data_IF_750316634042
#
_entry.id   IF_750316634042
#
_cell.length_a   1.000
_cell.length_b   1.000
_cell.length_c   1.000
_cell.angle_alpha   90.00
_cell.angle_beta   90.00
_cell.angle_gamma   90.00
#
_symmetry.space_group_name_H-M   'P 1'
#
loop_
_entity.id
_entity.type
_entity.pdbx_description
1 polymer ?
#
# COMPACT_ATOMS: atom_id res chain seq x y z
N UNK A 1 -2.78 -29.22 6.20
CA UNK A 1 -3.74 -28.34 6.44
C UNK A 1 -3.47 -27.46 7.30
N UNK A 2 -4.16 -26.61 8.20
CA UNK A 2 -3.97 -25.89 9.35
C UNK A 2 -5.25 -25.56 10.38
N UNK A 3 -4.82 -25.88 11.14
CA UNK A 3 -5.67 -25.86 12.55
C UNK A 3 -5.94 -24.43 13.41
N UNK A 4 -7.45 -23.46 13.70
CA UNK A 4 -7.72 -23.23 14.62
C UNK A 4 -8.30 -23.03 15.59
N UNK A 5 -7.45 -22.91 16.92
CA UNK A 5 -8.08 -23.55 18.53
C UNK A 5 -8.17 -25.33 18.11
N UNK A 6 -7.04 -25.99 17.36
CA UNK A 6 -7.41 -27.37 17.61
C UNK A 6 -8.47 -28.26 16.75
N UNK A 7 -9.29 -26.87 16.29
CA UNK A 7 -9.71 -27.12 15.26
C UNK A 7 -9.74 -27.21 13.77
N UNK A 8 -9.81 -28.17 12.72
CA UNK A 8 -9.74 -27.92 11.63
C UNK A 8 -10.53 -26.46 10.45
N UNK A 9 -9.31 -26.10 10.39
CA UNK A 9 -9.55 -24.50 9.27
C UNK A 9 -9.45 -24.98 8.24
N UNK A 10 -8.66 -25.20 7.34
CA UNK A 10 -7.91 -25.62 6.01
C UNK A 10 -7.27 -26.37 5.79
N UNK A 11 -8.14 -27.17 4.61
CA UNK A 11 -7.28 -28.81 4.18
C UNK A 11 -7.15 -28.67 2.42
N UNK A 12 -5.95 -28.53 2.50
CA UNK A 12 -5.74 -28.89 0.45
C UNK A 12 -5.25 -30.09 0.37
N UNK A 13 -5.27 -31.33 -0.44
CA UNK A 13 -4.79 -32.21 -0.99
C UNK A 13 -4.08 -31.77 -2.61
N UNK A 14 -2.74 -32.40 -2.16
CA UNK A 14 -2.37 -31.47 -3.79
C UNK A 14 -1.57 -33.32 -4.00
N UNK A 15 -1.94 -33.86 -5.53
CA UNK A 15 -0.89 -34.49 -5.82
C UNK A 15 -0.15 -34.69 -6.61
N UNK A 16 0.98 -35.38 -6.10
CA UNK A 16 2.14 -35.18 -6.66
C UNK A 16 2.33 -35.83 -8.34
N UNK A 17 2.67 -35.44 -9.31
CA UNK A 17 2.53 -35.97 -10.77
C UNK A 17 4.22 -36.32 -11.19
N UNK A 18 4.83 -35.08 -10.94
CA UNK A 18 6.12 -35.27 -11.22
C UNK A 18 7.17 -34.38 -10.10
N UNK A 19 8.17 -35.14 -9.85
CA UNK A 19 9.64 -34.94 -8.85
C UNK A 19 10.80 -35.14 -9.06
N UNK A 20 11.49 -33.85 -8.91
CA UNK A 20 13.01 -34.22 -8.78
C UNK A 20 13.26 -33.55 -7.76
N UNK A 21 14.25 -34.73 -6.64
CA UNK A 21 15.01 -34.32 -5.40
C UNK A 21 16.09 -33.51 -5.47
N UNK A 22 16.42 -32.87 -4.21
CA UNK A 22 17.68 -32.19 -4.17
C UNK A 22 18.59 -32.54 -4.82
N UNK A 23 19.00 -34.16 -4.78
CA UNK A 23 20.17 -34.86 -5.02
C UNK A 23 20.45 -35.28 -6.04
N UNK A 24 19.16 -34.55 -6.91
CA UNK A 24 19.62 -34.71 -8.57
C UNK A 24 19.93 -33.52 -9.20
N UNK A 25 19.95 -32.32 -8.18
CA UNK A 25 20.50 -31.11 -8.84
C UNK A 25 21.93 -31.03 -8.31
N UNK A 26 23.00 -31.44 -9.18
CA UNK A 26 24.50 -30.93 -8.97
C UNK A 26 24.89 -29.60 -8.46
N UNK A 27 24.05 -28.60 -7.83
CA UNK A 27 24.84 -27.42 -7.68
C UNK A 27 24.65 -27.43 -6.44
N UNK A 28 25.62 -26.09 -6.46
CA UNK A 28 25.38 -25.24 -4.85
C UNK A 28 23.85 -25.14 -4.11
N UNK A 29 24.08 -26.02 -2.41
CA UNK A 29 22.71 -25.66 -2.21
C UNK A 29 22.55 -24.58 -1.31
N UNK A 30 21.42 -23.77 -0.59
CA UNK A 30 21.05 -23.04 0.45
C UNK A 30 21.34 -23.23 1.45
N UNK A 31 22.29 -22.48 2.48
CA UNK A 31 22.08 -22.31 3.73
C UNK A 31 20.95 -22.92 4.59
N UNK A 32 21.03 -23.20 5.58
CA UNK A 32 19.66 -24.25 6.42
C UNK A 32 19.43 -22.45 7.18
N UNK A 33 18.08 -22.43 7.35
CA UNK A 33 17.37 -21.55 8.53
C UNK A 33 17.33 -19.79 7.85
N UNK A 34 17.78 -19.79 6.48
CA UNK A 34 17.54 -18.69 5.32
C UNK A 34 16.02 -18.60 5.40
N UNK A 35 15.45 -17.11 5.25
CA UNK A 35 13.96 -16.84 4.88
C UNK A 35 13.76 -16.80 3.30
N UNK A 36 13.15 -17.67 2.81
CA UNK A 36 12.96 -17.60 1.46
C UNK A 36 12.08 -16.97 0.73
N UNK A 37 12.34 -16.21 0.09
CA UNK A 37 11.44 -15.33 -1.00
C UNK A 37 10.76 -16.04 -1.54
N UNK A 38 9.18 -15.33 -1.29
CA UNK A 38 8.56 -16.73 -2.37
C UNK A 38 8.04 -15.33 -3.33
N UNK A 39 7.49 -16.10 -4.41
CA UNK A 39 7.31 -15.70 -6.23
C UNK A 39 6.03 -16.59 -6.35
N UNK A 40 5.29 -15.66 -6.61
CA UNK A 40 3.42 -16.61 -6.70
C UNK A 40 3.52 -16.09 -8.44
N UNK A 41 3.16 -16.93 -9.08
CA UNK A 41 3.03 -16.53 -10.53
C UNK A 41 1.57 -17.33 -11.28
N UNK A 42 0.91 -16.28 -11.85
CA UNK A 42 -0.44 -16.87 -12.63
C UNK A 42 -1.87 -16.23 -12.04
N UNK A 43 -2.87 -16.40 -13.06
CA UNK A 43 -3.53 -15.56 -12.76
C UNK A 43 -5.02 -16.27 -12.18
N UNK A 44 -4.74 -17.11 -12.11
CA UNK A 44 -5.13 -18.39 -11.03
C UNK A 44 -5.48 -18.23 -9.17
N UNK A 45 -4.06 -17.38 -8.98
CA UNK A 45 -4.32 -17.08 -7.69
C UNK A 45 -4.78 -16.11 -7.39
N UNK A 46 -5.64 -15.05 -8.27
CA UNK A 46 -6.19 -13.71 -8.31
C UNK A 46 -7.91 -14.03 -8.22
N UNK A 47 -7.89 -14.93 -9.14
CA UNK A 47 -9.18 -14.99 -10.05
C UNK A 47 -9.77 -16.28 -8.99
N UNK A 48 -9.51 -17.67 -8.46
CA UNK A 48 -9.77 -18.53 -8.01
C UNK A 48 -9.98 -18.85 -6.31
N UNK A 49 -10.67 -18.55 -5.87
CA UNK A 49 -10.39 -19.13 -3.93
C UNK A 49 -10.02 -19.60 -3.74
N UNK A 50 -10.04 -21.28 -4.70
CA UNK A 50 -9.06 -22.16 -4.26
C UNK A 50 -7.58 -21.88 -4.59
N UNK A 51 -7.10 -21.29 -5.13
CA UNK A 51 -5.65 -20.92 -5.43
C UNK A 51 -5.19 -20.07 -4.88
N UNK A 52 -6.06 -18.92 -4.41
CA UNK A 52 -5.51 -18.08 -3.28
C UNK A 52 -5.76 -18.32 -1.90
N UNK A 53 -6.68 -19.54 -1.44
CA UNK A 53 -6.36 -19.98 -0.27
C UNK A 53 -5.07 -21.20 -0.20
N UNK A 54 -4.57 -21.50 -1.52
CA UNK A 54 -3.55 -22.40 -0.99
C UNK A 54 -2.26 -21.39 -1.52
N UNK A 55 -2.32 -20.44 -1.72
CA UNK A 55 -1.10 -19.35 -1.90
C UNK A 55 -1.35 -18.96 -0.66
N UNK A 56 -2.03 -18.47 0.19
CA UNK A 56 -2.19 -17.95 1.15
C UNK A 56 -1.68 -19.15 2.96
N UNK A 57 -1.85 -20.77 2.19
CA UNK A 57 -1.58 -22.37 3.21
C UNK A 57 -0.16 -22.13 3.19
N UNK A 58 0.67 -21.40 1.31
CA UNK A 58 2.00 -21.97 1.17
C UNK A 58 3.22 -20.57 1.60
N UNK A 59 1.99 -19.64 1.75
CA UNK A 59 2.81 -18.04 2.53
C UNK A 59 2.80 -18.76 4.27
N UNK A 60 1.66 -19.24 4.23
CA UNK A 60 2.15 -19.82 5.98
C UNK A 60 3.04 -20.28 6.42
N UNK A 61 3.08 -21.30 5.54
CA UNK A 61 3.99 -22.60 5.57
C UNK A 61 5.64 -22.16 5.61
N UNK A 62 6.11 -20.88 4.53
CA UNK A 62 7.09 -20.74 4.39
C UNK A 62 7.74 -19.68 4.81
N UNK A 63 6.58 -18.92 5.50
CA UNK A 63 7.38 -17.03 6.10
C UNK A 63 8.00 -17.24 7.23
N UNK A 64 7.81 -18.54 7.74
CA UNK A 64 8.59 -18.31 9.21
C UNK A 64 8.37 -17.34 10.22
N UNK A 65 9.31 -17.06 10.93
CA UNK A 65 9.40 -15.57 11.63
C UNK A 65 9.17 -14.09 11.18
N UNK A 66 8.49 -13.29 11.26
CA UNK A 66 8.31 -12.22 10.83
C UNK A 66 9.75 -11.61 11.04
N UNK A 67 10.58 -10.68 10.02
CA UNK A 67 11.74 -10.15 10.16
C UNK A 67 11.54 -8.28 9.71
N UNK A 68 11.60 -7.94 10.13
CA UNK A 68 11.99 -6.15 10.09
C UNK A 68 12.54 -5.71 9.06
N UNK A 69 13.73 -6.33 9.32
CA UNK A 69 14.61 -5.62 8.57
C UNK A 69 15.95 -7.02 7.74
N UNK A 70 16.03 -7.39 6.26
CA UNK A 70 16.99 -8.02 6.12
C UNK A 70 17.98 -8.20 5.20
N UNK A 71 19.38 -8.50 5.57
CA UNK A 71 20.58 -8.40 4.94
C UNK A 71 20.45 -8.87 3.72
N UNK A 72 20.82 -8.36 2.13
CA UNK A 72 21.00 -8.61 0.76
C UNK A 72 21.46 -9.80 0.90
N UNK A 73 22.87 -10.29 1.71
CA UNK A 73 23.40 -11.37 1.63
C UNK A 73 22.43 -12.98 1.96
N UNK A 74 21.75 -12.61 2.92
CA UNK A 74 20.53 -13.82 3.22
C UNK A 74 19.58 -13.71 2.15
N UNK A 75 19.35 -13.16 0.78
CA UNK A 75 18.85 -13.17 -0.12
C UNK A 75 19.18 -14.09 -0.78
N UNK A 76 18.97 -15.32 -0.39
CA UNK A 76 20.25 -16.20 -1.63
C UNK A 76 19.20 -17.68 -2.10
N UNK A 77 17.87 -17.38 -1.61
CA UNK A 77 16.29 -18.77 -1.83
C UNK A 77 15.70 -18.26 -2.08
N UNK A 78 14.58 -18.36 -3.32
CA UNK A 78 13.29 -18.47 -3.93
C UNK A 78 12.90 -19.33 -4.10
N UNK A 79 11.53 -19.41 -3.59
CA UNK A 79 10.64 -20.27 -3.90
C UNK A 79 9.57 -19.35 -4.99
N UNK A 80 9.46 -20.34 -6.29
CA UNK A 80 8.46 -20.11 -7.29
C UNK A 80 7.54 -21.20 -7.23
N UNK A 81 6.79 -20.69 -6.82
CA UNK A 81 5.35 -21.76 -7.24
C UNK A 81 3.88 -20.88 -8.44
N UNK A 82 3.87 -21.60 -9.20
CA UNK A 82 3.70 -21.40 -10.79
C UNK A 82 2.37 -21.83 -10.75
N UNK A 83 1.02 -21.27 -11.07
CA UNK A 83 0.06 -21.99 -11.67
C UNK A 83 -0.67 -21.96 -12.73
N UNK A 84 -0.56 -22.52 -13.73
CA UNK A 84 -1.42 -22.85 -15.06
C UNK A 84 -2.09 -23.81 -15.48
N UNK A 85 -3.17 -23.84 -16.13
CA UNK A 85 -3.83 -24.63 -16.51
C UNK A 85 -4.40 -25.66 -16.10
N UNK A 86 -4.65 -26.04 -14.36
CA UNK A 86 -4.42 -26.60 -12.95
C UNK A 86 -3.16 -27.64 -13.09
N UNK A 87 -2.68 -27.42 -13.44
CA UNK A 87 -1.29 -27.31 -12.94
C UNK A 87 -0.35 -26.24 -11.86
N UNK A 88 0.22 -27.12 -10.85
CA UNK A 88 0.56 -26.17 -9.74
C UNK A 88 2.57 -26.34 -9.58
N UNK A 89 3.73 -25.62 -10.09
CA UNK A 89 4.63 -26.01 -10.35
C UNK A 89 5.21 -25.50 -9.55
N UNK A 90 5.93 -26.35 -8.50
CA UNK A 90 6.60 -26.09 -7.19
C UNK A 90 7.85 -25.49 -7.57
N UNK A 91 9.35 -24.62 -7.05
CA UNK A 91 10.36 -24.32 -8.01
C UNK A 91 11.34 -23.83 -6.71
N UNK A 92 12.40 -24.53 -6.75
CA UNK A 92 13.15 -24.13 -6.11
C UNK A 92 14.60 -23.37 -6.51
N UNK A 93 14.71 -22.01 -5.99
CA UNK A 93 15.79 -21.04 -7.27
C UNK A 93 17.22 -20.79 -5.77
N UNK A 94 18.41 -21.35 -6.26
CA UNK A 94 19.11 -20.26 -5.81
C UNK A 94 19.52 -18.92 -6.07
N UNK A 95 19.79 -17.64 -5.72
CA UNK A 95 19.93 -16.61 -6.32
C UNK A 95 21.35 -15.80 -6.61
N UNK A 96 21.59 -15.58 -7.43
CA UNK A 96 23.38 -15.19 -8.24
C UNK A 96 23.29 -13.82 -8.44
N UNK A 97 23.76 -12.60 -7.44
CA UNK A 97 24.30 -11.47 -7.56
C UNK A 97 25.35 -10.97 -8.21
N UNK A 98 25.26 -10.68 -9.68
CA UNK A 98 25.74 -10.78 -10.90
C UNK A 98 26.48 -8.93 -10.35
N UNK A 99 27.07 -8.63 -11.32
CA UNK A 99 27.38 -7.22 -11.29
C UNK A 99 26.82 -6.59 -12.57
N UNK A 100 26.31 -5.82 -12.61
CA UNK A 100 24.92 -4.95 -13.08
C UNK A 100 25.35 -3.22 -13.99
N UNK A 101 26.80 -2.73 -13.19
CA UNK A 101 27.07 -1.34 -13.19
C UNK A 101 25.84 -0.18 -12.85
N UNK A 102 25.26 -0.76 -12.23
CA UNK A 102 24.07 0.09 -11.85
C UNK A 102 24.04 0.10 -9.96
N UNK A 103 23.48 0.38 -9.24
CA UNK A 103 23.05 -0.09 -7.29
C UNK A 103 22.83 -1.19 -7.50
N UNK A 104 21.67 -1.37 -7.79
CA UNK A 104 21.04 -3.03 -8.18
C UNK A 104 21.64 -3.72 -8.81
N UNK A 105 22.18 -5.12 -8.28
CA UNK A 105 22.65 -6.29 -8.80
C UNK A 105 21.92 -6.66 -9.97
N UNK A 106 22.44 -7.84 -11.08
CA UNK A 106 22.06 -8.18 -11.73
C UNK A 106 21.21 -9.75 -11.32
N UNK A 107 20.29 -9.54 -11.50
CA UNK A 107 20.16 -11.62 -10.55
C UNK A 107 19.84 -12.82 -11.65
N UNK A 108 20.48 -13.53 -11.60
CA UNK A 108 20.82 -14.61 -11.78
C UNK A 108 20.20 -15.78 -11.16
N UNK A 109 19.11 -17.02 -11.63
CA UNK A 109 18.48 -17.96 -10.86
C UNK A 109 19.20 -19.20 -11.01
N UNK A 110 19.57 -20.01 -10.13
CA UNK A 110 19.88 -21.67 -10.51
C UNK A 110 19.41 -22.25 -9.64
N UNK A 111 18.94 -23.56 -10.40
CA UNK A 111 17.84 -24.23 -9.83
C UNK A 111 18.17 -25.41 -8.75
N UNK A 112 18.28 -25.38 -7.61
CA UNK A 112 18.54 -26.00 -6.92
C UNK A 112 18.21 -27.59 -6.11
N UNK A 113 16.42 -27.15 -6.43
CA UNK A 113 15.83 -28.31 -5.86
C UNK A 113 15.15 -28.25 -4.96
N UNK A 114 13.63 -28.77 -4.38
CA UNK A 114 13.25 -30.30 -5.06
C UNK A 114 12.12 -29.15 -5.96
N UNK A 115 12.03 -29.85 -7.49
CA UNK A 115 11.05 -29.47 -8.41
C UNK A 115 10.07 -30.25 -8.29
N UNK A 116 8.95 -30.26 -8.36
CA UNK A 116 7.48 -30.81 -7.97
C UNK A 116 6.78 -30.27 -8.51
N UNK A 117 5.56 -30.95 -9.88
CA UNK A 117 4.65 -30.89 -10.41
C UNK A 117 3.25 -31.50 -9.62
N UNK A 118 2.87 -30.17 -8.87
CA UNK A 118 1.35 -30.50 -8.35
C UNK A 118 -0.49 -30.53 -9.11
N UNK A 119 -0.19 -31.16 -8.40
CA UNK A 119 -2.53 -31.30 -9.05
C UNK A 119 -3.40 -31.21 -7.85
N UNK A 120 -4.07 -29.98 -7.77
CA UNK A 120 -4.93 -29.98 -6.71
C UNK A 120 -6.27 -31.02 -7.07
N UNK A 121 -6.33 -31.18 -5.38
CA UNK A 121 -7.19 -32.45 -6.19
C UNK A 121 -8.46 -32.10 -4.94
N UNK A 122 -8.33 -32.90 -3.55
CA UNK A 122 -9.49 -32.58 -2.83
C UNK A 122 -9.27 -31.09 -1.84
N UNK A 123 -10.53 -30.41 -1.63
CA UNK A 123 -10.18 -28.99 -1.16
C UNK A 123 -11.29 -29.08 0.35
N UNK A 124 -10.77 -28.72 1.29
CA UNK A 124 -11.94 -29.10 2.57
C UNK A 124 -11.58 -27.26 3.23
N UNK A 125 -11.97 -26.33 2.56
CA UNK A 125 -12.07 -24.60 3.15
C UNK A 125 -12.29 -24.34 4.43
N UNK A 126 -12.41 -23.36 4.78
CA UNK A 126 -13.33 -22.70 6.11
C UNK A 126 -14.29 -22.16 5.36
N UNK A 127 -15.68 -21.56 6.21
CA UNK A 127 -16.05 -20.74 6.05
C UNK A 127 -15.62 -19.32 6.31
N UNK A 128 -16.21 -18.41 5.11
CA UNK A 128 -15.99 -16.86 5.40
C UNK A 128 -15.47 -16.44 6.74
N UNK A 129 -17.16 -16.94 7.42
CA UNK A 129 -16.61 -16.38 8.53
C UNK A 129 -16.00 -16.93 9.95
N UNK A 130 -15.82 -18.00 9.56
CA UNK A 130 -14.39 -18.55 10.43
C UNK A 130 -13.17 -18.16 10.20
N UNK A 131 -12.77 -18.04 8.61
CA UNK A 131 -11.54 -17.67 8.34
C UNK A 131 -11.55 -16.12 8.94
N UNK A 132 -12.60 -15.47 8.65
CA UNK A 132 -12.47 -14.16 9.06
C UNK A 132 -12.31 -13.66 10.45
N UNK A 133 -12.89 -14.69 11.41
CA UNK A 133 -12.54 -14.56 13.33
C UNK A 133 -11.38 -15.55 13.28
N UNK A 134 -10.72 -16.57 12.32
CA UNK A 134 -9.40 -16.89 12.91
C UNK A 134 -8.45 -15.73 12.48
N UNK A 135 -8.73 -14.73 11.51
CA UNK A 135 -7.88 -14.03 11.05
C UNK A 135 -8.01 -12.37 11.46
N UNK A 136 -8.73 -12.89 12.67
CA UNK A 136 -8.87 -10.89 13.70
C UNK A 136 -7.52 -10.64 14.43
N UNK A 137 -6.75 -9.80 14.00
CA UNK A 137 -5.93 -8.92 14.24
C UNK A 137 -6.34 -8.72 15.97
N UNK A 138 -6.10 -8.85 17.43
CA UNK A 138 -5.69 -7.97 18.46
C UNK A 138 -5.67 -6.43 18.55
N UNK A 139 -6.91 -5.88 19.13
CA UNK A 139 -7.38 -4.38 18.86
C UNK A 139 -5.77 -3.82 19.46
N UNK A 140 -4.89 -4.32 20.19
CA UNK A 140 -3.73 -3.72 21.17
C UNK A 140 -3.04 -3.41 19.73
N UNK A 141 -2.76 -4.53 19.47
CA UNK A 141 -1.54 -4.34 17.85
C UNK A 141 -2.47 -3.66 16.98
N UNK A 142 -3.27 -2.85 16.55
CA UNK A 142 -3.66 -2.07 16.07
C UNK A 142 -3.52 -0.66 16.19
N UNK A 143 -2.45 0.02 15.57
CA UNK A 143 -2.35 1.51 15.75
C UNK A 143 -3.63 1.74 15.24
N UNK A 144 -4.28 2.71 16.39
CA UNK A 144 -5.30 3.44 16.16
C UNK A 144 -5.31 5.37 15.75
N UNK A 145 -5.27 5.34 14.59
CA UNK A 145 -4.84 7.06 14.48
C UNK A 145 -5.76 7.68 15.11
N UNK A 146 -5.72 8.58 15.40
CA UNK A 146 -6.86 9.53 15.98
C UNK A 146 -6.64 10.86 15.20
N UNK A 147 -7.87 11.34 14.72
CA UNK A 147 -7.56 12.23 13.62
C UNK A 147 -7.12 13.55 13.95
N UNK A 148 -6.04 14.49 13.26
CA UNK A 148 -5.71 15.58 13.94
C UNK A 148 -4.81 15.87 15.31
N UNK A 149 -4.30 14.45 15.16
CA UNK A 149 -3.33 13.71 16.13
C UNK A 149 -2.28 12.97 15.65
N UNK A 150 -0.77 13.86 15.67
CA UNK A 150 0.47 13.21 15.44
C UNK A 150 1.83 12.93 16.31
N UNK A 151 2.35 12.39 15.97
CA UNK A 151 3.71 12.22 17.01
C UNK A 151 4.74 12.41 16.31
N UNK A 152 5.33 13.13 17.22
CA UNK A 152 7.14 13.47 16.34
C UNK A 152 7.29 12.15 16.73
N UNK A 153 8.83 12.20 15.78
CA UNK A 153 10.11 11.05 16.23
C UNK A 153 10.71 10.79 17.37
N UNK A 154 11.05 12.07 18.35
CA UNK A 154 10.75 12.39 19.31
C UNK A 154 9.79 11.81 20.59
N UNK A 155 8.54 11.23 19.67
CA UNK A 155 7.67 10.93 20.85
C UNK A 155 6.53 12.41 20.85
N UNK A 156 6.53 13.32 21.08
CA UNK A 156 6.46 14.31 21.02
C UNK A 156 4.46 14.37 20.29
N UNK A 157 3.77 14.19 21.41
CA UNK A 157 2.25 14.80 20.50
C UNK A 157 1.88 15.71 20.13
N UNK A 158 1.05 16.16 18.84
CA UNK A 158 1.16 17.21 18.15
C UNK A 158 -0.38 17.22 17.89
N UNK A 159 -1.10 18.55 18.21
CA UNK A 159 -2.73 18.62 17.55
C UNK A 159 -2.22 19.54 17.00
N UNK A 160 -3.39 19.51 15.58
CA UNK A 160 -3.42 19.95 14.18
C UNK A 160 -4.86 21.03 14.37
N UNK A 161 -4.93 22.09 14.97
CA UNK A 161 -6.53 22.96 14.46
C UNK A 161 -6.65 23.57 13.55
N UNK A 162 -8.09 23.35 12.90
CA UNK A 162 -7.59 23.70 11.59
C UNK A 162 -8.93 24.78 11.79
N UNK A 163 -8.03 26.19 11.57
CA UNK A 163 -8.88 27.88 11.84
C UNK A 163 -9.72 27.44 10.26
N UNK A 164 -10.90 28.06 10.29
CA UNK A 164 -11.76 28.30 9.12
C UNK A 164 -11.52 29.68 8.42
N UNK A 165 -11.17 29.67 7.99
CA UNK A 165 -11.30 31.03 6.84
C UNK A 165 -12.27 32.19 7.48
N UNK A 166 -11.70 32.94 8.09
CA UNK A 166 -12.24 34.50 8.72
C UNK A 166 -12.56 35.32 7.98
N UNK A 167 -14.22 35.58 7.95
CA UNK A 167 -14.92 36.90 6.99
C UNK A 167 -14.88 38.07 7.49
N UNK A 168 -13.71 39.10 7.19
CA UNK A 168 -13.88 39.94 8.03
C UNK A 168 -14.22 40.86 7.60
N UNK A 169 -15.06 41.09 6.23
CA UNK A 169 -16.00 41.83 5.50
C UNK A 169 -17.34 41.88 6.27
N UNK A 170 -17.77 40.95 6.65
CA UNK A 170 -19.22 40.83 7.41
C UNK A 170 -19.54 41.82 8.65
N UNK A 171 -17.81 41.88 9.29
CA UNK A 171 -17.99 42.67 10.78
C UNK A 171 -18.11 44.40 10.35
N UNK A 172 -19.47 45.18 10.66
CA UNK A 172 -19.49 46.24 10.66
C UNK A 172 -19.25 46.85 11.90
N UNK A 173 -18.03 47.87 11.53
CA UNK A 173 -17.40 49.07 12.62
C UNK A 173 -18.38 49.68 13.45
N UNK A 174 -18.27 49.83 14.82
CA UNK A 174 -19.06 50.86 15.43
C UNK A 174 -18.43 52.26 14.32
N UNK A 175 -19.66 52.90 14.25
CA UNK A 175 -19.34 54.45 13.27
C UNK A 175 -19.94 55.55 14.34
N UNK A 176 -18.40 55.29 14.91
CA UNK A 176 -18.05 56.84 15.83
C UNK A 176 -18.06 58.10 15.14
N UNK A 177 -18.54 58.89 16.29
CA UNK A 177 -18.61 60.49 15.58
C UNK A 177 -17.67 60.96 14.93
N UNK A 178 -16.58 60.40 15.45
CA UNK A 178 -15.09 60.64 14.80
C UNK A 178 -15.15 59.96 13.27
N UNK A 179 -15.59 58.95 12.99
CA UNK A 179 -15.67 59.15 11.63
C UNK A 179 -16.39 59.01 10.51
N UNK A 180 -17.14 59.68 11.00
CA UNK A 180 -18.54 60.28 10.10
C UNK A 180 -17.19 61.11 9.34
N UNK A 181 -17.69 61.48 8.52
CA UNK A 181 -17.19 62.56 7.20
C UNK A 181 -17.81 63.95 7.53
N UNK A 182 -16.74 64.64 7.57
CA UNK A 182 -17.15 66.08 7.70
C UNK A 182 -18.31 67.00 6.75
N UNK A 183 -19.11 67.65 7.19
CA UNK A 183 -20.10 68.45 5.95
C UNK A 183 -19.12 68.79 4.56
N UNK A 184 -17.79 69.32 5.12
CA UNK A 184 -16.79 69.80 4.05
C UNK A 184 -16.45 68.43 2.76
N UNK A 185 -16.26 67.64 3.49
CA UNK A 185 -15.78 66.26 3.27
C UNK A 185 -16.53 65.59 2.11
N UNK A 186 -18.00 65.94 2.94
CA UNK A 186 -18.80 65.12 1.70
C UNK A 186 -19.58 66.13 0.20
N UNK A 187 -19.19 67.17 0.81
CA UNK A 187 -19.42 68.25 -0.53
C UNK A 187 -18.34 67.94 -1.75
N UNK A 188 -17.13 67.60 -1.15
CA UNK A 188 -16.04 67.51 -1.81
C UNK A 188 -15.97 66.05 -2.81
N UNK A 189 -16.31 64.93 -2.20
CA UNK A 189 -16.92 63.18 -2.65
C UNK A 189 -17.80 64.07 -3.46
N UNK A 190 -18.28 65.00 -3.68
CA UNK A 190 -19.74 65.28 -4.29
C UNK A 190 -19.41 65.14 -5.07
N UNK A 191 -18.80 66.58 -5.36
CA UNK A 191 -17.84 67.16 -6.53
C UNK A 191 -16.92 66.07 -7.60
N UNK A 192 -16.00 65.21 -6.79
CA UNK A 192 -15.61 64.54 -7.15
C UNK A 192 -15.88 63.30 -8.40
N UNK A 193 -17.05 62.70 -7.67
CA UNK A 193 -18.08 61.90 -7.73
C UNK A 193 -18.67 62.25 -9.76
N UNK A 194 -19.09 63.94 -9.40
CA UNK A 194 -19.26 64.36 -10.49
C UNK A 194 -18.37 64.24 -11.61
N UNK A 195 -17.21 64.63 -11.56
CA UNK A 195 -16.42 64.44 -12.15
C UNK A 195 -15.76 63.46 -12.77
N UNK A 196 -15.88 62.39 -11.98
CA UNK A 196 -15.58 60.66 -12.72
C UNK A 196 -17.21 60.20 -13.47
N UNK A 197 -17.94 60.58 -13.65
CA UNK A 197 -19.12 60.20 -14.16
C UNK A 197 -19.04 60.31 -15.69
N UNK A 198 -18.56 61.47 -15.69
CA UNK A 198 -18.04 62.45 -17.34
C UNK A 198 -17.10 61.86 -17.85
N UNK A 199 -16.00 61.38 -17.23
CA UNK A 199 -14.96 60.57 -17.92
C UNK A 199 -15.15 58.84 -18.54
N UNK A 200 -15.64 57.96 -18.13
CA UNK A 200 -16.57 56.79 -17.76
C UNK A 200 -16.85 56.25 -19.07
N UNK A 201 -17.45 57.36 -19.84
CA UNK A 201 -18.19 57.53 -20.87
C UNK A 201 -17.13 57.80 -22.12
N UNK A 202 -16.12 57.58 -22.48
CA UNK A 202 -15.42 57.50 -23.06
C UNK A 202 -13.96 56.61 -23.22
N UNK A 203 -14.29 55.45 -23.22
CA UNK A 203 -13.19 54.17 -23.73
C UNK A 203 -13.97 53.23 -24.32
N UNK A 204 -13.07 52.91 -25.39
CA UNK A 204 -13.62 52.09 -25.98
C UNK A 204 -13.30 51.02 -25.85
N UNK A 205 -14.18 49.84 -26.26
CA UNK A 205 -14.25 48.20 -26.13
C UNK A 205 -13.21 47.63 -27.26
N UNK A 206 -12.34 47.10 -25.72
CA UNK A 206 -11.63 45.97 -26.32
C UNK A 206 -11.85 44.82 -25.88
N UNK A 207 -12.29 43.83 -26.69
CA UNK A 207 -12.07 42.57 -26.37
C UNK A 207 -10.76 41.75 -25.64
N UNK A 208 -11.01 41.15 -24.57
CA UNK A 208 -9.92 39.86 -24.27
C UNK A 208 -10.59 39.09 -23.79
N UNK A 209 -10.38 37.71 -24.03
CA UNK A 209 -10.52 36.16 -23.26
C UNK A 209 -9.97 36.02 -22.01
N UNK A 210 -10.42 34.61 -21.55
CA UNK A 210 -10.06 33.83 -20.81
C UNK A 210 -8.76 34.61 -19.06
N UNK A 211 -9.42 34.11 -18.13
CA UNK A 211 -8.18 33.32 -17.26
C UNK A 211 -9.76 32.77 -16.14
#
# INVERSE_FOLDING_TARGET
>A
GRTYQHQLLDMIELGVDKFKSLAEFKNEKVAVGLKPCLLFAGELFDHNHEYKRLQNLLVDMFHREPATSVRLQGLEHVIMVTAVEKNIYFRSYKMLLKKSGTRTPRIELEEIGPSIDFKLRRTKLASVDLFKVASKKPKELKAKKVKNISRDKLGSKHGQIHVPKQNIRTIQTRKMKGLKKSATEKKEARKRKAGTATEATKRPKYSDENV
#
